data_IF_579972935431
#
_entry.id   IF_579972935431
#
_cell.length_a   1.000
_cell.length_b   1.000
_cell.length_c   1.000
_cell.angle_alpha   90.00
_cell.angle_beta   90.00
_cell.angle_gamma   90.00
#
_symmetry.space_group_name_H-M   'P 1'
#
loop_
_entity.id
_entity.type
_entity.pdbx_description
1 polymer ?
#
# COMPACT_ATOMS: atom_id res chain seq x y z
N UNK A 1 0.49 -5.33 -1.03
CA UNK A 1 1.74 -5.16 -2.44
C UNK A 1 1.46 -6.53 -3.55
N UNK A 2 1.50 -8.11 -2.58
CA UNK A 2 1.65 -8.98 -4.17
C UNK A 2 0.30 -9.02 -4.97
N UNK A 3 -1.05 -8.58 -3.98
CA UNK A 3 -2.58 -8.65 -4.17
C UNK A 3 -2.95 -7.73 -5.56
N UNK A 4 -1.93 -6.51 -5.30
CA UNK A 4 -2.19 -5.48 -6.16
C UNK A 4 -1.73 -5.71 -7.40
N UNK A 5 -0.26 -6.10 -7.28
CA UNK A 5 0.83 -6.80 -8.44
C UNK A 5 -0.22 -7.77 -8.88
N UNK A 6 -0.78 -8.57 -8.93
CA UNK A 6 -1.21 -9.43 -9.31
C UNK A 6 -2.81 -9.79 -9.84
N UNK A 7 -3.82 -8.21 -9.05
CA UNK A 7 -4.44 -8.50 -10.01
C UNK A 7 -4.27 -7.12 -11.19
N UNK A 8 -3.00 -6.56 -11.09
CA UNK A 8 -2.79 -5.71 -12.37
C UNK A 8 -2.33 -6.56 -13.38
N UNK A 9 -1.64 -7.39 -13.21
CA UNK A 9 -1.09 -8.78 -13.96
C UNK A 9 -2.48 -9.53 -14.49
N UNK A 10 -3.35 -9.92 -13.61
CA UNK A 10 -4.60 -9.94 -14.28
C UNK A 10 -5.01 -9.05 -15.37
N UNK A 11 -5.37 -7.75 -15.01
CA UNK A 11 -5.89 -7.16 -15.56
C UNK A 11 -5.36 -7.02 -17.16
N UNK A 12 -4.16 -6.82 -17.26
CA UNK A 12 -3.40 -6.52 -18.22
C UNK A 12 -3.79 -8.00 -18.91
N UNK A 13 -3.51 -9.04 -18.65
CA UNK A 13 -3.11 -9.83 -19.70
C UNK A 13 -4.32 -10.86 -19.79
N UNK A 14 -5.11 -10.81 -19.27
CA UNK A 14 -6.44 -11.49 -18.83
C UNK A 14 -7.76 -10.49 -19.90
N UNK A 15 -8.28 -11.10 -20.88
CA UNK A 15 -8.88 -10.07 -21.32
C UNK A 15 -10.62 -10.49 -21.06
N UNK A 16 -11.99 -9.88 -20.61
CA UNK A 16 -12.75 -10.79 -20.77
C UNK A 16 -13.61 -9.94 -19.77
N UNK A 17 -15.01 -9.93 -19.53
CA UNK A 17 -16.02 -9.70 -18.27
C UNK A 17 -15.51 -9.38 -16.74
N UNK A 18 -14.80 -10.25 -16.40
CA UNK A 18 -14.23 -10.46 -15.22
C UNK A 18 -12.96 -9.28 -14.73
N UNK A 19 -12.76 -8.96 -15.62
CA UNK A 19 -11.44 -8.06 -15.76
C UNK A 19 -12.09 -6.84 -15.84
N UNK A 20 -12.96 -6.45 -16.97
CA UNK A 20 -13.38 -5.13 -16.73
C UNK A 20 -14.55 -5.40 -15.29
N UNK A 21 -14.94 -5.84 -14.70
CA UNK A 21 -15.62 -5.94 -12.81
C UNK A 21 -14.18 -5.46 -12.09
N UNK A 22 -13.54 -6.28 -12.04
CA UNK A 22 -12.18 -6.10 -11.21
C UNK A 22 -11.92 -5.04 -11.50
N UNK A 23 -11.77 -4.09 -12.48
CA UNK A 23 -11.30 -2.50 -12.78
C UNK A 23 -12.36 -1.85 -12.03
N UNK A 24 -13.30 -2.11 -12.55
CA UNK A 24 -14.48 -1.14 -11.75
C UNK A 24 -13.93 -1.15 -10.32
N UNK A 25 -14.34 -2.38 -9.22
CA UNK A 25 -13.78 -2.75 -7.76
C UNK A 25 -12.39 -1.34 -7.30
N UNK A 26 -11.34 -1.97 -7.91
CA UNK A 26 -10.25 -1.13 -8.03
C UNK A 26 -10.51 0.53 -7.90
N UNK A 27 -11.07 0.77 -9.36
CA UNK A 27 -11.40 2.42 -9.57
C UNK A 27 -12.30 2.69 -8.14
N UNK A 28 -13.40 2.23 -7.95
CA UNK A 28 -14.27 2.26 -6.90
C UNK A 28 -13.76 2.37 -5.66
N UNK A 29 -12.79 1.60 -5.16
CA UNK A 29 -11.90 1.42 -3.42
C UNK A 29 -10.91 2.66 -4.05
N UNK A 30 -10.30 3.38 -5.05
CA UNK A 30 -9.76 4.43 -4.85
C UNK A 30 -10.63 5.62 -4.73
N UNK A 31 -11.62 5.71 -4.59
CA UNK A 31 -11.99 6.53 -4.23
C UNK A 31 -12.89 7.14 -2.45
N UNK A 32 -12.72 5.31 -1.84
CA UNK A 32 -12.85 5.84 -0.88
C UNK A 32 -12.22 6.92 0.23
N UNK A 33 -13.25 7.67 0.89
CA UNK A 33 -12.34 8.32 2.01
C UNK A 33 -11.69 7.64 3.22
N UNK A 34 -10.41 7.35 3.47
CA UNK A 34 -9.38 7.00 4.31
C UNK A 34 -10.00 6.48 6.10
N UNK A 35 -11.16 7.34 5.97
CA UNK A 35 -11.56 6.99 7.40
C UNK A 35 -12.98 6.16 7.19
N UNK A 36 -13.35 6.14 6.10
CA UNK A 36 -13.53 4.57 6.09
C UNK A 36 -13.54 3.43 6.06
N UNK A 37 -12.37 3.08 5.22
CA UNK A 37 -11.49 2.21 5.25
C UNK A 37 -11.27 1.75 6.85
N UNK A 38 -10.80 2.49 7.71
CA UNK A 38 -10.56 2.63 8.76
C UNK A 38 -12.01 2.11 9.87
N UNK A 39 -13.29 2.78 9.36
CA UNK A 39 -14.52 2.36 9.74
C UNK A 39 -14.61 0.92 9.58
N UNK A 40 -14.82 0.40 8.23
CA UNK A 40 -15.31 -0.85 7.58
C UNK A 40 -14.20 -1.98 8.76
N UNK A 41 -12.82 -1.49 8.87
CA UNK A 41 -11.90 -2.54 9.62
C UNK A 41 -12.32 -2.72 11.37
N UNK A 42 -12.79 -1.30 11.82
CA UNK A 42 -13.04 -1.71 13.01
C UNK A 42 -14.76 -2.23 13.19
N UNK A 43 -15.66 -1.96 12.31
CA UNK A 43 -16.83 -2.84 12.39
C UNK A 43 -16.53 -4.12 12.44
N UNK A 44 -16.04 -4.87 11.16
CA UNK A 44 -15.43 -6.38 10.97
C UNK A 44 -14.60 -6.80 12.06
N UNK A 45 -13.40 -6.27 12.29
CA UNK A 45 -12.50 -6.70 13.30
C UNK A 45 -12.83 -6.74 15.01
N UNK A 46 -13.86 -5.34 15.31
CA UNK A 46 -13.97 -4.81 16.77
C UNK A 46 -15.01 -5.83 16.84
N UNK A 47 -16.32 -4.97 16.31
CA UNK A 47 -17.58 -5.52 16.87
C UNK A 47 -17.96 -6.71 15.79
N UNK A 48 -17.85 -7.06 14.64
CA UNK A 48 -17.90 -8.77 14.28
C UNK A 48 -17.49 -9.74 14.99
N UNK A 49 -16.00 -9.48 15.06
CA UNK A 49 -15.19 -10.32 15.40
C UNK A 49 -14.51 -10.11 16.92
N UNK A 50 -15.43 -9.37 17.61
CA UNK A 50 -14.95 -9.28 18.80
C UNK A 50 -13.67 -8.69 19.64
N UNK A 51 -12.52 -8.54 18.63
CA UNK A 51 -11.24 -8.38 18.75
C UNK A 51 -10.98 -7.10 19.46
N UNK A 52 -9.70 -6.50 19.93
CA UNK A 52 -9.42 -5.73 20.64
C UNK A 52 -8.45 -4.81 19.72
N UNK A 53 -8.58 -3.37 19.95
CA UNK A 53 -7.35 -2.58 19.29
C UNK A 53 -6.25 -2.92 18.63
N UNK A 54 -5.73 -3.00 17.67
CA UNK A 54 -4.39 -3.75 17.62
C UNK A 54 -3.39 -2.99 16.00
N UNK A 55 -1.98 -3.66 16.35
CA UNK A 55 -1.32 -3.41 14.94
C UNK A 55 -2.13 -3.79 13.29
N UNK A 56 -2.43 -4.98 13.60
CA UNK A 56 -3.02 -5.72 13.06
C UNK A 56 -4.05 -4.97 11.89
N UNK A 57 -4.93 -4.63 12.98
CA UNK A 57 -5.92 -4.17 12.45
C UNK A 57 -6.20 -2.17 11.93
N UNK A 58 -5.09 -1.50 11.79
CA UNK A 58 -4.19 -0.81 11.38
C UNK A 58 -3.59 -0.98 10.10
N UNK A 59 -3.00 -2.35 9.57
CA UNK A 59 -2.17 -2.15 8.79
C UNK A 59 -3.52 -3.07 7.67
N UNK A 60 -4.78 -3.64 8.21
CA UNK A 60 -5.88 -4.11 7.17
C UNK A 60 -6.01 -2.75 6.77
N UNK A 61 -6.46 -1.57 7.40
CA UNK A 61 -7.12 -0.59 6.77
C UNK A 61 -6.23 0.09 5.88
N UNK A 62 -5.16 0.05 6.16
CA UNK A 62 -3.96 0.56 5.40
C UNK A 62 -3.84 0.12 4.24
N UNK A 63 -3.88 -1.55 4.23
CA UNK A 63 -3.95 -2.39 3.06
C UNK A 63 -4.87 -1.90 1.97
N UNK A 64 -6.35 -1.72 2.63
CA UNK A 64 -7.24 -1.37 1.79
C UNK A 64 -7.31 -0.25 0.65
N UNK A 65 -6.33 0.79 1.53
CA UNK A 65 -6.11 2.05 0.64
C UNK A 65 -4.74 2.06 -0.50
N UNK A 66 -3.85 0.94 0.22
CA UNK A 66 -2.45 0.90 -0.57
C UNK A 66 -2.98 -0.49 -1.91
N UNK A 67 -4.07 -0.90 -2.04
CA UNK A 67 -4.12 -2.07 -3.02
C UNK A 67 -4.28 -1.49 -4.13
N UNK A 68 -5.66 -0.41 -4.39
CA UNK A 68 -6.57 0.16 -5.90
C UNK A 68 -4.71 0.95 -6.28
N UNK A 69 -4.44 1.99 -5.44
CA UNK A 69 -2.88 2.80 -5.59
C UNK A 69 -1.65 1.47 -6.68
N UNK A 70 -1.69 0.63 -5.53
CA UNK A 70 -0.59 -0.42 -6.60
C UNK A 70 -1.11 -0.97 -7.25
N UNK A 71 -2.07 -1.44 -7.31
CA UNK A 71 -3.19 -2.15 -8.46
C UNK A 71 -3.14 -1.31 -10.16
N UNK A 72 -3.57 0.17 -9.72
CA UNK A 72 -3.72 1.00 -10.87
C UNK A 72 -2.30 1.37 -11.43
N UNK A 73 -1.37 1.82 -10.66
CA UNK A 73 -0.33 2.15 -11.14
C UNK A 73 0.80 1.05 -11.57
N UNK A 74 0.80 -0.26 -11.18
CA UNK A 74 1.48 -1.30 -11.83
C UNK A 74 0.66 -1.95 -13.44
N UNK A 75 -0.73 -2.10 -12.88
CA UNK A 75 -1.38 -2.09 -14.98
C UNK A 75 -1.20 -1.32 -15.17
N UNK A 76 -0.41 0.40 -14.76
CA UNK A 76 -0.42 1.58 -16.07
C UNK A 76 1.14 0.96 -16.51
N UNK A 77 2.04 0.54 -15.38
CA UNK A 77 3.20 0.07 -16.15
C UNK A 77 3.59 -1.66 -16.63
N UNK A 78 3.12 -1.97 -16.54
CA UNK A 78 2.67 -3.45 -17.65
C UNK A 78 1.63 -2.93 -18.91
N UNK A 79 1.21 -2.02 -19.08
CA UNK A 79 0.83 -1.76 -20.31
C UNK A 79 1.68 -1.18 -21.65
N UNK A 80 2.27 -0.31 -20.65
CA UNK A 80 3.91 0.39 -21.48
C UNK A 80 4.63 -0.91 -21.94
N UNK A 81 4.96 -2.22 -21.82
CA UNK A 81 5.78 -3.15 -21.95
C UNK A 81 4.82 -3.23 -23.76
N UNK A 82 5.94 -3.11 -24.45
CA UNK A 82 5.34 -3.81 -25.78
C UNK A 82 4.92 -5.24 -26.06
N UNK A 83 3.88 -4.84 -27.01
CA UNK A 83 3.27 -6.39 -27.41
C UNK A 83 4.21 -7.23 -28.20
N UNK A 84 5.12 -6.81 -29.00
CA UNK A 84 6.30 -7.54 -29.29
C UNK A 84 7.00 -8.40 -28.86
N UNK A 85 7.30 -8.19 -27.21
CA UNK A 85 8.01 -9.28 -26.58
C UNK A 85 7.46 -10.26 -25.87
N UNK A 86 5.89 -10.07 -26.17
CA UNK A 86 5.14 -10.86 -25.38
C UNK A 86 4.98 -12.11 -26.94
N UNK A 87 4.84 -11.69 -27.89
CA UNK A 87 4.95 -12.46 -29.05
C UNK A 87 6.04 -12.90 -29.28
N UNK A 88 6.79 -12.41 -28.95
CA UNK A 88 8.37 -13.59 -29.49
C UNK A 88 8.33 -14.14 -28.38
N UNK A 89 7.80 -13.98 -26.98
CA UNK A 89 8.04 -15.12 -25.62
C UNK A 89 6.70 -16.36 -26.22
N UNK A 90 5.81 -15.80 -26.65
CA UNK A 90 5.05 -16.89 -27.61
C UNK A 90 5.51 -17.72 -28.47
N UNK A 91 6.33 -17.09 -29.24
CA UNK A 91 6.44 -17.82 -31.19
C UNK A 91 7.84 -18.96 -30.45
N UNK A 92 8.80 -18.51 -29.44
CA UNK A 92 9.68 -19.31 -28.39
C UNK A 92 9.47 -20.28 -27.69
N UNK A 93 7.67 -20.60 -28.06
CA UNK A 93 6.96 -21.87 -27.32
C UNK A 93 6.81 -21.62 -25.94
N UNK A 94 6.63 -20.84 -25.30
CA UNK A 94 6.33 -20.22 -23.94
C UNK A 94 4.91 -20.57 -24.04
N UNK A 95 4.34 -20.83 -22.74
CA UNK A 95 3.03 -20.14 -22.34
C UNK A 95 2.71 -19.21 -21.96
N UNK A 96 1.63 -18.51 -22.07
CA UNK A 96 1.68 -17.28 -21.64
C UNK A 96 2.01 -17.26 -20.20
N UNK A 97 1.61 -17.67 -19.51
CA UNK A 97 2.21 -17.57 -17.60
C UNK A 97 3.99 -17.63 -17.48
N UNK A 98 4.49 -18.60 -18.47
CA UNK A 98 5.94 -18.38 -18.75
C UNK A 98 6.57 -16.84 -19.69
N UNK A 99 5.66 -16.31 -20.50
CA UNK A 99 6.26 -15.49 -21.23
C UNK A 99 6.60 -13.92 -20.06
N UNK A 100 5.20 -13.90 -19.70
CA UNK A 100 4.73 -13.01 -18.21
C UNK A 100 5.96 -13.09 -16.96
N UNK A 101 6.04 -14.10 -17.02
CA UNK A 101 7.02 -14.52 -15.13
C UNK A 101 8.25 -14.42 -15.68
N UNK A 102 9.08 -14.69 -17.32
CA UNK A 102 10.32 -14.70 -17.50
C UNK A 102 10.88 -13.24 -18.34
N UNK A 103 9.70 -12.86 -18.55
CA UNK A 103 9.99 -11.39 -20.10
C UNK A 103 9.02 -10.26 -19.11
N UNK A 104 7.77 -10.56 -19.21
CA UNK A 104 6.90 -9.20 -18.68
C UNK A 104 7.08 -8.51 -17.70
N UNK A 105 7.34 -9.25 -16.58
CA UNK A 105 8.23 -8.98 -14.94
C UNK A 105 9.28 -8.28 -15.00
N UNK A 106 10.08 -9.12 -15.44
CA UNK A 106 11.22 -8.53 -15.47
C UNK A 106 11.67 -7.28 -16.12
N UNK A 107 10.83 -7.14 -17.28
CA UNK A 107 10.95 -5.60 -18.25
C UNK A 107 10.39 -4.82 -17.46
N UNK A 108 9.01 -5.05 -16.67
CA UNK A 108 8.43 -4.05 -15.85
C UNK A 108 9.26 -3.50 -14.59
N UNK A 109 10.65 -4.37 -14.33
CA UNK A 109 10.52 -4.58 -12.93
C UNK A 109 10.77 -3.13 -12.51
N UNK A 110 11.73 -2.08 -12.90
CA UNK A 110 11.98 -0.86 -12.69
C UNK A 110 10.23 0.39 -12.35
N UNK A 111 9.61 -0.46 -13.04
CA UNK A 111 8.39 0.50 -13.04
C UNK A 111 7.16 -0.07 -12.00
N UNK A 112 7.28 -1.60 -11.29
CA UNK A 112 6.71 -2.11 -10.46
C UNK A 112 7.35 -1.79 -9.24
N UNK A 113 8.42 -1.84 -8.73
CA UNK A 113 9.00 -1.09 -7.96
C UNK A 113 8.40 0.31 -7.45
N UNK A 114 8.27 1.15 -8.82
CA UNK A 114 7.99 2.32 -8.29
C UNK A 114 6.47 2.29 -7.90
N UNK A 115 5.85 1.31 -8.12
CA UNK A 115 4.34 1.19 -7.86
C UNK A 115 4.32 1.09 -6.56
N UNK A 116 5.09 0.33 -5.97
CA UNK A 116 5.01 -0.30 -4.68
C UNK A 116 5.56 1.38 -3.49
N UNK A 117 6.39 1.41 -3.83
CA UNK A 117 6.80 3.08 -3.41
C UNK A 117 5.79 4.30 -3.34
N UNK A 118 4.85 4.01 -4.50
CA UNK A 118 3.93 5.00 -4.33
C UNK A 118 3.26 4.18 -3.06
N UNK A 119 2.40 3.63 -3.61
CA UNK A 119 1.93 2.75 -2.16
C UNK A 119 1.89 3.06 -1.19
N UNK A 120 3.12 2.66 -0.52
CA UNK A 120 4.19 2.62 0.56
C UNK A 120 4.20 4.52 0.94
N UNK A 121 4.62 5.22 0.24
CA UNK A 121 4.40 6.62 0.07
C UNK A 121 3.43 7.24 1.30
N UNK A 122 2.07 6.42 0.25
CA UNK A 122 0.35 6.76 0.08
C UNK A 122 0.16 7.13 1.49
N UNK A 123 0.30 5.80 2.05
CA UNK A 123 0.14 4.95 3.55
C UNK A 123 0.50 5.63 5.09
N UNK A 124 1.99 5.52 4.39
CA UNK A 124 3.05 6.12 5.68
C UNK A 124 2.79 7.58 6.48
N UNK A 125 1.92 8.41 5.54
CA UNK A 125 0.87 9.25 6.33
C UNK A 125 0.01 9.47 7.02
N UNK A 126 -0.47 8.06 6.44
CA UNK A 126 -1.55 7.80 6.52
C UNK A 126 -2.18 8.17 8.40
N UNK A 127 -3.23 9.06 8.97
CA UNK A 127 -3.55 9.09 10.30
C UNK A 127 -5.24 8.57 10.56
N UNK A 128 -6.03 8.95 9.47
CA UNK A 128 -7.38 8.67 9.79
C UNK A 128 -7.88 7.03 10.01
N UNK A 129 -7.31 6.41 9.38
CA UNK A 129 -7.84 5.00 9.73
C UNK A 129 -7.08 4.17 10.73
N UNK A 130 -5.79 4.99 10.99
CA UNK A 130 -5.21 4.25 12.59
C UNK A 130 -5.89 5.09 14.00
N UNK A 131 -6.49 5.88 13.87
CA UNK A 131 -7.53 6.63 15.06
C UNK A 131 -8.15 5.67 15.12
N UNK A 132 -9.08 4.74 14.59
CA UNK A 132 -10.27 3.93 14.52
C UNK A 132 -10.10 2.73 14.84
N UNK A 133 -8.51 2.48 14.69
CA UNK A 133 -7.89 1.11 14.47
C UNK A 133 -6.59 0.79 15.57
N UNK A 134 -6.43 1.49 15.87
CA UNK A 134 -4.84 1.17 16.57
C UNK A 134 -5.00 1.85 17.99
N UNK A 135 -5.96 2.64 18.29
CA UNK A 135 -6.28 3.17 19.90
C UNK A 135 -5.18 3.75 20.79
N UNK A 136 -4.18 3.83 20.35
CA UNK A 136 -2.90 4.71 20.49
C UNK A 136 -2.63 4.28 21.82
N UNK A 137 -1.07 3.82 21.80
CA UNK A 137 -0.19 3.48 23.10
C UNK A 137 0.93 4.41 22.93
N UNK A 138 1.86 4.83 24.29
CA UNK A 138 2.81 5.42 24.99
C UNK A 138 3.70 4.61 24.90
N UNK A 139 3.48 3.28 25.26
CA UNK A 139 4.00 2.28 25.46
C UNK A 139 4.30 1.34 24.17
N UNK A 140 5.85 0.32 24.17
CA UNK A 140 5.88 -0.45 23.19
C UNK A 140 5.30 -1.29 23.29
N UNK A 141 3.94 -1.93 22.20
CA UNK A 141 3.32 -3.48 22.56
C UNK A 141 3.82 -4.05 20.96
N UNK A 142 4.85 -4.98 21.39
CA UNK A 142 5.15 -6.29 20.83
C UNK A 142 4.22 -7.16 20.02
N UNK A 143 2.83 -7.16 20.84
CA UNK A 143 1.46 -8.40 20.10
C UNK A 143 0.90 -7.46 18.56
N UNK A 144 1.27 -8.03 17.53
CA UNK A 144 0.56 -7.24 16.56
C UNK A 144 -0.82 -7.40 16.37
N UNK A 145 -1.51 -8.09 17.46
CA UNK A 145 -2.87 -8.89 17.39
C UNK A 145 -3.63 -8.42 18.19
N UNK A 146 -3.36 -8.13 19.19
CA UNK A 146 -4.11 -7.64 20.24
C UNK A 146 -3.46 -6.07 21.49
N UNK A 147 -4.27 -5.63 21.55
CA UNK A 147 -3.60 -4.23 22.76
C UNK A 147 -3.37 -3.12 21.81
N UNK A 148 -3.27 -1.70 22.67
CA UNK A 148 -3.20 -0.84 22.12
C UNK A 148 -2.14 -0.58 21.20
N UNK A 149 -1.85 -0.29 19.97
CA UNK A 149 -0.34 0.37 19.33
C UNK A 149 -0.51 1.85 18.96
N UNK A 150 0.42 2.23 18.52
CA UNK A 150 0.66 3.57 17.87
C UNK A 150 1.56 3.47 16.75
N UNK A 151 1.39 4.41 15.68
CA UNK A 151 2.12 5.19 14.38
C UNK A 151 2.50 6.07 14.89
N UNK A 152 3.33 6.40 13.66
CA UNK A 152 4.25 8.25 13.68
C UNK A 152 3.44 8.75 13.09
N UNK A 153 2.10 9.09 12.02
CA UNK A 153 1.27 10.03 12.13
C UNK A 153 0.18 10.17 12.90
N UNK A 154 0.14 9.01 13.89
CA UNK A 154 -0.86 8.88 14.94
C UNK A 154 -0.44 9.52 16.11
N UNK A 155 0.57 9.45 16.69
CA UNK A 155 1.58 10.32 17.77
C UNK A 155 1.77 11.68 17.29
N UNK A 156 1.98 11.81 16.12
CA UNK A 156 1.68 13.43 15.57
C UNK A 156 0.86 14.05 15.83
N UNK A 157 -0.59 13.56 15.42
CA UNK A 157 -1.90 14.16 15.82
C UNK A 157 -2.18 14.03 17.41
N UNK A 158 -2.04 12.69 17.85
CA UNK A 158 -2.03 12.99 19.48
C UNK A 158 -1.33 14.18 20.50
N UNK A 159 -0.30 14.32 19.91
CA UNK A 159 0.44 15.52 20.82
C UNK A 159 0.37 16.79 19.94
N UNK A 160 0.09 17.26 18.82
CA UNK A 160 -1.01 17.55 18.28
C UNK A 160 -1.84 18.58 19.36
N UNK A 161 -3.06 17.66 19.56
CA UNK A 161 -4.33 17.45 20.21
C UNK A 161 -3.82 18.29 21.58
N UNK A 162 -3.03 17.84 22.19
CA UNK A 162 -2.81 18.16 23.74
C UNK A 162 -2.32 19.81 23.63
N UNK A 163 -1.93 20.14 22.51
CA UNK A 163 -1.83 21.84 22.54
C UNK A 163 -0.97 22.25 23.53
N UNK A 164 -0.08 21.30 24.26
CA UNK A 164 1.23 21.93 25.12
C UNK A 164 2.19 22.01 24.67
N UNK A 165 3.41 22.94 25.02
CA UNK A 165 4.62 23.99 24.04
C UNK A 165 5.30 22.27 24.17
N UNK A 166 5.25 21.22 25.16
CA UNK A 166 6.09 20.17 24.86
C UNK A 166 5.81 18.95 23.92
N UNK A 167 4.48 19.09 23.77
CA UNK A 167 3.19 18.21 23.03
C UNK A 167 3.79 18.56 21.73
N UNK A 168 3.56 19.87 21.47
CA UNK A 168 4.24 20.50 19.95
C UNK A 168 5.24 20.12 19.61
N UNK A 169 6.06 20.11 20.33
CA UNK A 169 7.38 20.32 19.74
C UNK A 169 8.01 19.16 19.21
N UNK A 170 6.92 17.71 20.34
CA UNK A 170 7.20 16.07 19.96
C UNK A 170 6.60 15.97 18.90
N UNK A 171 5.51 16.59 18.77
CA UNK A 171 4.38 16.87 17.21
C UNK A 171 5.53 16.76 16.38
N UNK A 172 6.25 17.79 16.34
CA UNK A 172 7.29 18.54 15.48
C UNK A 172 7.98 17.66 15.08
N UNK A 173 8.72 16.97 16.29
CA UNK A 173 9.81 15.73 15.93
C UNK A 173 9.10 14.81 15.10
N UNK A 174 8.10 14.12 16.01
CA UNK A 174 7.15 13.02 14.80
C UNK A 174 7.45 13.44 13.52
N UNK A 175 7.06 14.50 13.18
CA UNK A 175 6.78 15.15 11.16
C UNK A 175 8.55 14.67 10.84
N UNK A 176 9.48 15.31 11.62
CA UNK A 176 10.42 15.36 10.97
C UNK A 176 11.38 13.77 10.52
N UNK A 177 10.80 13.00 11.52
CA UNK A 177 11.33 11.85 11.86
C UNK A 177 10.22 10.82 10.67
N UNK A 178 9.15 10.85 10.95
CA UNK A 178 8.46 10.63 9.34
C UNK A 178 8.72 11.05 8.18
N UNK A 179 9.37 12.48 7.78
CA UNK A 179 9.63 13.02 6.63
C UNK A 179 11.38 12.11 6.12
N UNK A 180 11.79 12.24 7.47
CA UNK A 180 13.28 11.43 6.72
C UNK A 180 12.87 9.72 6.88
N UNK A 181 12.34 9.04 7.13
CA UNK A 181 11.52 7.60 6.62
C UNK A 181 11.08 7.62 5.16
N UNK A 182 10.50 8.82 5.26
CA UNK A 182 9.93 8.43 3.61
C UNK A 182 10.52 8.99 2.97
N UNK A 183 11.41 9.56 2.59
CA UNK A 183 12.84 10.22 2.35
C UNK A 183 13.97 9.40 1.91
N UNK A 184 14.33 8.41 3.16
CA UNK A 184 15.28 7.51 2.86
C UNK A 184 14.63 6.37 2.13
N UNK A 185 13.18 5.83 2.41
CA UNK A 185 12.58 4.57 1.69
C UNK A 185 12.83 4.95 0.50
N UNK A 186 12.02 6.13 -0.07
CA UNK A 186 12.02 6.59 -1.59
C UNK A 186 13.60 6.62 -2.43
N UNK A 187 14.31 7.20 -1.34
CA UNK A 187 16.01 7.42 -2.40
C UNK A 187 16.38 6.30 -2.44
N UNK A 188 16.29 5.42 -1.16
CA UNK A 188 17.09 3.55 -1.57
C UNK A 188 16.28 3.31 -2.29
N UNK A 189 14.97 3.11 -2.55
CA UNK A 189 14.50 2.50 -3.79
C UNK A 189 14.74 2.93 -5.45
N UNK A 190 14.59 4.08 -5.84
CA UNK A 190 15.36 5.12 -6.45
C UNK A 190 16.75 4.41 -7.26
N UNK A 191 17.66 4.53 -5.98
CA UNK A 191 19.10 4.26 -6.22
C UNK A 191 19.27 2.67 -6.80
N UNK A 192 18.31 2.09 -5.98
CA UNK A 192 18.32 0.00 -6.35
C UNK A 192 17.40 -0.08 -7.81
N UNK A 193 16.46 0.57 -7.74
CA UNK A 193 16.15 0.75 -9.52
C UNK A 193 16.77 1.21 -10.90
N UNK A 194 17.41 2.35 -10.24
CA UNK A 194 18.22 3.04 -11.22
C UNK A 194 19.72 2.31 -11.84
N UNK A 195 19.88 1.20 -10.92
CA UNK A 195 21.11 0.47 -11.25
C UNK A 195 20.55 -0.69 -12.41
N UNK A 196 19.60 -0.77 -12.90
CA UNK A 196 19.04 -2.06 -13.44
C UNK A 196 19.06 -1.71 -14.80
N UNK A 197 19.41 -0.37 -15.24
CA UNK A 197 18.43 0.43 -16.30
C UNK A 197 19.91 0.35 -17.51
#
# INVERSE_FOLDING_TARGET
VPIGILTALYLTEIKGKAAGTIRFFVQAMSGIPSIVAGLFIYAVWMIALGNQYSAAAGAMALAILMLPTVARTSEEVLKLIPSDLREAGLAMGGTQWRTVAMIVIPAAQSGLITAVILGVARVAGETAPLLLTMGGADALNLNPFAGNSSAIPFYVWKNFLLGTETAIDRAWSGVLVLMIIVLFFFSLTRFLSGRKG
#
